data_IF_926545540880
#
_entry.id   IF_926545540880
#
_cell.length_a   1.000
_cell.length_b   1.000
_cell.length_c   1.000
_cell.angle_alpha   90.00
_cell.angle_beta   90.00
_cell.angle_gamma   90.00
#
_symmetry.space_group_name_H-M   'P 1'
#
loop_
_entity.id
_entity.type
_entity.pdbx_description
1 polymer ?
#
# COMPACT_ATOMS: atom_id res chain seq x y z
N UNK A 1 37.57 40.28 24.63
CA UNK A 1 36.44 41.41 23.65
C UNK A 1 35.77 40.19 22.50
N UNK A 2 34.49 40.29 21.97
CA UNK A 2 33.86 39.53 21.12
C UNK A 2 34.61 39.49 20.02
N UNK A 3 34.35 38.39 19.09
CA UNK A 3 33.24 38.15 18.41
C UNK A 3 33.23 36.48 17.90
N UNK A 4 31.87 35.94 17.87
CA UNK A 4 31.33 35.30 17.04
C UNK A 4 31.85 33.63 17.37
N UNK A 5 31.10 33.13 18.38
CA UNK A 5 30.69 31.71 18.14
C UNK A 5 29.38 31.67 17.34
N UNK A 6 29.49 30.24 16.44
CA UNK A 6 28.35 30.20 15.64
C UNK A 6 28.92 30.27 14.24
N UNK A 7 28.75 29.47 13.20
CA UNK A 7 28.26 28.15 13.03
C UNK A 7 29.22 26.59 12.32
N UNK A 8 29.28 25.97 13.58
CA UNK A 8 30.33 24.79 12.99
C UNK A 8 29.34 23.64 13.13
N UNK A 9 27.79 23.78 13.14
CA UNK A 9 26.54 22.88 12.93
C UNK A 9 26.18 22.60 11.59
N UNK A 10 25.85 21.84 11.10
CA UNK A 10 24.65 21.34 10.20
C UNK A 10 25.76 20.83 8.89
N UNK A 11 26.45 20.56 8.67
CA UNK A 11 26.51 19.79 7.10
C UNK A 11 27.43 17.95 7.37
N UNK A 12 27.10 17.03 8.34
CA UNK A 12 27.82 15.76 8.49
C UNK A 12 26.82 14.95 9.27
N UNK A 13 25.27 15.56 9.43
CA UNK A 13 24.18 14.39 10.12
C UNK A 13 23.21 13.59 9.38
N UNK A 14 23.40 13.68 7.99
CA UNK A 14 22.22 13.07 7.07
C UNK A 14 23.03 11.83 6.83
N UNK A 15 24.16 11.30 6.56
CA UNK A 15 24.16 9.88 5.77
C UNK A 15 24.65 8.61 6.96
N UNK A 16 23.88 8.77 8.13
CA UNK A 16 24.49 7.64 8.68
C UNK A 16 23.13 6.77 9.43
N UNK A 17 21.75 7.03 9.35
CA UNK A 17 20.66 6.38 9.58
C UNK A 17 19.91 5.91 8.20
N UNK A 18 20.31 5.58 7.34
CA UNK A 18 19.49 4.42 6.37
C UNK A 18 20.40 2.94 6.32
N UNK A 19 19.98 2.38 7.07
CA UNK A 19 20.30 1.03 7.56
C UNK A 19 18.67 0.33 7.54
N UNK A 20 18.50 -0.01 5.57
CA UNK A 20 17.38 -0.82 5.38
C UNK A 20 17.80 -1.74 6.23
N UNK A 21 17.17 -2.17 7.37
CA UNK A 21 17.09 -3.66 8.37
C UNK A 21 16.66 -4.34 7.05
N UNK A 22 17.27 -5.47 6.87
CA UNK A 22 16.99 -6.60 6.14
C UNK A 22 16.37 -7.17 6.79
N UNK A 23 15.36 -7.68 6.59
CA UNK A 23 14.35 -8.59 7.21
C UNK A 23 15.22 -10.05 7.69
N UNK A 24 16.02 -9.83 9.03
CA UNK A 24 16.57 -11.03 9.38
C UNK A 24 15.69 -11.93 10.41
N UNK A 25 14.56 -12.63 10.27
CA UNK A 25 13.56 -13.32 10.75
C UNK A 25 13.51 -14.31 9.93
N UNK A 26 14.71 -15.34 10.45
CA UNK A 26 14.02 -17.01 9.81
C UNK A 26 12.95 -17.20 11.57
N UNK A 27 11.93 -16.71 10.80
CA UNK A 27 10.68 -17.14 11.57
C UNK A 27 10.14 -18.58 11.19
N UNK A 28 10.10 -18.98 12.82
CA UNK A 28 9.83 -20.29 13.47
C UNK A 28 8.39 -20.93 12.75
N UNK A 29 8.61 -21.80 12.66
CA UNK A 29 6.89 -22.71 12.38
C UNK A 29 5.78 -21.94 13.16
N UNK A 30 6.25 -21.87 14.47
CA UNK A 30 5.45 -21.84 15.64
C UNK A 30 5.11 -20.18 15.39
N UNK A 31 6.13 -19.23 15.02
CA UNK A 31 5.90 -17.85 14.73
C UNK A 31 4.74 -17.41 13.57
N UNK A 32 4.90 -18.20 12.40
CA UNK A 32 3.98 -18.23 11.31
C UNK A 32 2.85 -18.81 11.78
N UNK A 33 2.86 -20.00 12.62
CA UNK A 33 1.07 -20.31 12.84
C UNK A 33 0.41 -19.71 14.30
N UNK A 34 1.40 -18.86 14.55
CA UNK A 34 0.59 -17.87 15.90
C UNK A 34 -0.32 -16.41 14.89
N UNK A 35 1.15 -16.06 13.91
CA UNK A 35 0.35 -15.01 12.99
C UNK A 35 -1.04 -15.63 11.96
N UNK A 36 -0.41 -16.49 11.65
CA UNK A 36 -1.73 -17.17 10.97
C UNK A 36 -3.27 -17.49 11.38
N UNK A 37 -3.11 -17.74 12.50
CA UNK A 37 -4.06 -17.68 13.81
C UNK A 37 -4.88 -16.23 14.47
N UNK A 38 -3.90 -15.72 14.38
CA UNK A 38 -4.28 -13.92 14.71
C UNK A 38 -5.12 -13.27 13.35
N UNK A 39 -4.74 -13.65 12.00
CA UNK A 39 -5.23 -13.21 11.02
C UNK A 39 -6.71 -13.76 10.95
N UNK A 40 -6.91 -14.83 10.56
CA UNK A 40 -7.98 -15.68 10.92
C UNK A 40 -9.14 -15.64 12.06
N UNK A 41 -8.83 -15.33 13.36
CA UNK A 41 -9.34 -14.99 14.04
C UNK A 41 -9.91 -13.16 14.15
N UNK A 42 -9.14 -12.46 13.60
CA UNK A 42 -9.40 -11.33 12.72
C UNK A 42 -10.62 -11.16 11.49
N UNK A 43 -10.18 -12.29 10.59
CA UNK A 43 -10.92 -12.39 9.27
C UNK A 43 -12.90 -12.63 9.76
N UNK A 44 -12.20 -13.93 10.98
CA UNK A 44 -13.92 -14.41 11.52
C UNK A 44 -15.09 -13.68 12.48
N UNK A 45 -14.10 -12.91 13.40
CA UNK A 45 -14.36 -12.06 14.30
C UNK A 45 -15.70 -11.30 13.78
N UNK A 46 -14.80 -10.78 12.90
CA UNK A 46 -15.55 -9.08 12.15
C UNK A 46 -15.71 -8.17 13.09
N UNK A 47 -14.44 -7.92 14.20
CA UNK A 47 -14.69 -6.68 15.14
C UNK A 47 -13.48 -5.88 14.45
N UNK A 48 -12.76 -5.90 13.01
CA UNK A 48 -12.53 -4.99 12.35
C UNK A 48 -13.21 -4.75 11.25
N UNK A 49 -14.63 -5.24 10.50
CA UNK A 49 -15.52 -4.84 9.80
C UNK A 49 -15.74 -3.66 10.22
N UNK A 50 -16.15 -2.42 8.92
CA UNK A 50 -16.73 -1.55 9.35
C UNK A 50 -18.69 -1.70 9.54
N UNK A 51 -18.49 -1.03 10.87
CA UNK A 51 -20.03 -0.92 11.90
C UNK A 51 -21.27 0.10 11.13
N UNK A 52 -20.36 1.02 10.18
CA UNK A 52 -20.81 1.84 9.69
C UNK A 52 -21.49 1.70 8.30
N UNK A 53 -23.13 1.54 7.74
CA UNK A 53 -23.95 1.51 6.65
C UNK A 53 -23.38 2.73 5.89
N UNK A 54 -22.77 2.45 4.51
CA UNK A 54 -22.22 3.08 3.74
C UNK A 54 -23.05 3.31 2.56
N UNK A 55 -24.69 3.39 2.28
CA UNK A 55 -25.78 3.04 1.26
C UNK A 55 -24.89 4.09 -0.39
N UNK A 56 -24.88 3.31 -0.80
CA UNK A 56 -24.58 4.14 -2.40
C UNK A 56 -26.16 4.18 -2.64
N UNK A 57 -26.08 5.52 -3.24
CA UNK A 57 -27.21 6.42 -3.98
C UNK A 57 -28.07 5.33 -5.05
N UNK A 58 -28.94 5.85 -5.14
CA UNK A 58 -30.41 4.69 -6.58
C UNK A 58 -29.62 4.93 -7.99
N UNK A 59 -29.22 6.32 -7.71
CA UNK A 59 -28.45 6.20 -9.64
C UNK A 59 -27.17 6.27 -9.69
N UNK A 60 -26.05 6.01 -8.59
CA UNK A 60 -25.06 5.32 -8.44
C UNK A 60 -25.11 3.93 -8.58
N UNK A 61 -25.85 3.31 -7.86
CA UNK A 61 -25.97 1.80 -7.66
C UNK A 61 -25.96 1.62 -9.42
N UNK A 62 -27.42 2.28 -10.20
CA UNK A 62 -27.52 1.91 -11.49
C UNK A 62 -26.41 1.83 -12.30
N UNK A 63 -25.85 2.54 -12.38
CA UNK A 63 -24.22 3.55 -13.05
C UNK A 63 -23.57 1.85 -12.94
N UNK A 64 -23.24 1.68 -11.49
CA UNK A 64 -22.50 0.86 -11.42
C UNK A 64 -22.76 -0.54 -12.21
N UNK A 65 -24.32 -1.01 -11.99
CA UNK A 65 -25.03 -2.30 -12.72
C UNK A 65 -24.65 -2.28 -13.73
N UNK A 66 -24.95 -1.19 -14.35
CA UNK A 66 -24.16 -0.96 -15.89
C UNK A 66 -23.22 -1.22 -16.35
N UNK A 67 -22.59 -0.54 -15.32
CA UNK A 67 -20.86 -1.01 -16.29
C UNK A 67 -20.55 -2.44 -16.04
N UNK A 68 -20.72 -2.62 -14.81
CA UNK A 68 -20.89 -4.08 -14.78
C UNK A 68 -21.35 -5.13 -15.81
N UNK A 69 -22.43 -5.29 -16.75
CA UNK A 69 -23.30 -5.24 -17.59
C UNK A 69 -22.33 -5.22 -18.72
N UNK A 70 -22.19 -4.18 -19.00
CA UNK A 70 -21.67 -3.83 -20.39
C UNK A 70 -20.18 -3.91 -20.21
N UNK A 71 -19.43 -4.16 -19.05
CA UNK A 71 -18.07 -5.29 -19.06
C UNK A 71 -17.81 -6.66 -19.83
N UNK A 72 -19.11 -7.01 -19.72
CA UNK A 72 -19.17 -8.95 -20.30
C UNK A 72 -19.69 -8.70 -22.17
N UNK A 73 -20.30 -7.34 -22.19
CA UNK A 73 -20.47 -7.39 -23.61
C UNK A 73 -18.78 -6.99 -24.72
N UNK A 74 -17.68 -6.71 -24.16
CA UNK A 74 -16.56 -6.83 -25.04
C UNK A 74 -15.58 -8.36 -24.97
N UNK A 75 -15.76 -8.79 -25.78
CA UNK A 75 -14.70 -10.24 -25.51
C UNK A 75 -13.53 -10.04 -25.04
N UNK A 76 -13.00 -11.14 -24.18
CA UNK A 76 -11.60 -11.47 -23.72
C UNK A 76 -10.68 -11.17 -24.64
N UNK A 77 -9.90 -10.20 -24.71
CA UNK A 77 -8.68 -10.58 -26.26
C UNK A 77 -7.64 -11.72 -25.92
N UNK A 78 -7.21 -12.36 -27.08
CA UNK A 78 -6.47 -13.86 -27.03
C UNK A 78 -5.00 -13.11 -26.23
N UNK A 79 -4.95 -11.90 -26.40
CA UNK A 79 -3.80 -11.24 -25.81
C UNK A 79 -3.69 -9.79 -24.86
N UNK A 80 -3.14 -10.00 -23.77
CA UNK A 80 -3.38 -8.85 -22.77
C UNK A 80 -1.68 -7.79 -23.27
N UNK A 81 -2.02 -6.80 -23.93
CA UNK A 81 -0.62 -6.18 -24.35
C UNK A 81 0.01 -5.36 -22.73
N UNK A 82 1.25 -5.64 -21.93
CA UNK A 82 1.55 -5.22 -20.99
C UNK A 82 1.58 -3.94 -21.51
N UNK A 83 1.17 -2.95 -20.39
CA UNK A 83 1.39 -2.12 -20.61
C UNK A 83 2.94 -1.62 -19.52
N UNK A 84 3.98 -1.03 -20.21
CA UNK A 84 5.08 -1.14 -19.84
C UNK A 84 4.48 0.73 -19.13
N UNK A 85 4.46 0.75 -17.38
CA UNK A 85 4.93 1.63 -16.85
C UNK A 85 6.33 2.39 -17.16
N UNK A 86 6.86 3.18 -18.04
CA UNK A 86 7.35 3.86 -18.23
C UNK A 86 7.32 5.42 -17.88
N UNK A 87 7.25 5.35 -16.42
CA UNK A 87 7.58 6.90 -15.77
C UNK A 87 8.54 7.28 -16.70
N UNK A 88 7.70 8.50 -17.56
CA UNK A 88 8.81 9.69 -17.85
C UNK A 88 9.27 10.79 -16.54
N UNK A 89 9.99 10.20 -16.08
CA UNK A 89 11.08 11.17 -14.79
C UNK A 89 12.38 11.06 -16.15
N UNK A 90 11.91 12.70 -15.95
CA UNK A 90 12.76 13.60 -16.69
C UNK A 90 13.98 13.60 -15.58
N UNK A 91 14.98 13.22 -15.60
CA UNK A 91 16.44 13.82 -14.90
C UNK A 91 16.70 15.34 -15.40
N UNK A 92 16.47 16.20 -14.16
CA UNK A 92 17.66 17.40 -14.19
C UNK A 92 19.09 16.92 -14.60
#
# INVERSE_FOLDING_TARGET
MKRLIGVLLAVAAGAAMAQEAAPSTVETTAEVGQGVRGWLELQTHGTQAQTELRPVPGEVAAQVYQRYVNSFKAAIPEQMERQSFVGRGGSQ
#
